data_IF_840276959210
#
_entry.id   IF_840276959210
#
_cell.length_a   1.000
_cell.length_b   1.000
_cell.length_c   1.000
_cell.angle_alpha   90.00
_cell.angle_beta   90.00
_cell.angle_gamma   90.00
#
_symmetry.space_group_name_H-M   'P 1'
#
loop_
_entity.id
_entity.type
_entity.pdbx_description
1 polymer ?
#
# COMPACT_ATOMS: atom_id res chain seq x y z
N UNK A 1 -18.85 10.15 3.59
CA UNK A 1 -17.70 9.94 3.46
C UNK A 1 -16.77 9.74 4.22
N UNK A 2 -16.28 11.37 4.29
CA UNK A 2 -15.76 11.65 5.56
C UNK A 2 -16.15 11.08 6.63
N UNK A 3 -17.16 11.36 7.34
CA UNK A 3 -17.22 11.16 8.63
C UNK A 3 -17.34 9.21 8.93
N UNK A 4 -17.36 8.35 7.93
CA UNK A 4 -17.90 7.45 7.84
C UNK A 4 -15.80 6.98 8.18
N UNK A 5 -14.93 7.48 6.95
CA UNK A 5 -13.47 7.59 7.44
C UNK A 5 -13.07 8.15 8.78
N UNK A 6 -13.69 8.75 9.25
CA UNK A 6 -13.32 8.74 10.56
C UNK A 6 -13.62 8.38 11.92
N UNK A 7 -15.01 7.52 11.54
CA UNK A 7 -15.88 6.64 12.64
C UNK A 7 -14.77 5.38 12.96
N UNK A 8 -13.93 4.85 11.40
CA UNK A 8 -13.41 3.66 11.14
C UNK A 8 -11.73 3.91 11.83
N UNK A 9 -11.34 5.13 11.46
CA UNK A 9 -9.90 5.29 12.02
C UNK A 9 -10.12 5.77 14.00
N UNK A 10 -11.14 6.10 14.65
CA UNK A 10 -11.73 6.13 15.43
C UNK A 10 -11.84 4.86 16.32
N UNK A 11 -12.48 4.21 15.60
CA UNK A 11 -12.84 2.16 15.63
C UNK A 11 -11.47 2.17 16.18
N UNK A 12 -10.64 1.92 15.33
CA UNK A 12 -9.01 1.22 15.05
C UNK A 12 -8.51 1.36 16.10
N UNK A 13 -8.58 3.30 16.51
CA UNK A 13 -7.62 3.48 17.83
C UNK A 13 -8.03 3.07 18.88
N UNK A 14 -9.34 2.84 19.54
CA UNK A 14 -9.83 1.91 20.89
C UNK A 14 -9.49 0.86 20.63
N UNK A 15 -9.52 -0.21 19.44
CA UNK A 15 -8.97 -1.39 19.37
C UNK A 15 -7.69 -1.14 19.48
N UNK A 16 -6.87 -0.66 18.94
CA UNK A 16 -5.14 -0.72 19.06
C UNK A 16 -5.01 -0.53 20.83
N UNK A 17 -5.46 0.14 21.27
CA UNK A 17 -5.74 0.61 23.13
C UNK A 17 -6.70 0.03 23.77
N UNK A 18 -6.89 -1.48 23.11
CA UNK A 18 -7.90 -2.03 24.17
C UNK A 18 -9.00 -1.95 24.55
N UNK A 19 -9.24 -0.61 24.29
CA UNK A 19 -10.62 0.17 24.65
C UNK A 19 -11.91 -0.37 24.11
N UNK A 20 -11.71 -1.69 23.00
CA UNK A 20 -13.38 -2.41 22.40
C UNK A 20 -12.84 -3.91 22.79
N UNK A 21 -13.73 -4.75 22.97
CA UNK A 21 -13.73 -5.99 23.27
C UNK A 21 -14.11 -6.46 21.49
N UNK A 22 -13.94 -8.20 21.11
CA UNK A 22 -13.89 -8.52 20.06
C UNK A 22 -15.30 -8.47 19.37
N UNK A 23 -16.46 -8.63 20.17
CA UNK A 23 -18.09 -8.59 20.00
C UNK A 23 -18.02 -6.96 19.70
N UNK A 24 -17.87 -6.35 20.34
CA UNK A 24 -17.95 -4.55 20.09
C UNK A 24 -17.34 -4.24 18.38
N UNK A 25 -16.09 -5.00 18.58
CA UNK A 25 -15.12 -4.45 17.26
C UNK A 25 -15.84 -5.27 16.13
N UNK A 26 -16.66 -6.51 16.30
CA UNK A 26 -17.12 -6.98 14.74
C UNK A 26 -18.75 -6.23 14.58
N UNK A 27 -19.21 -5.56 15.83
CA UNK A 27 -20.47 -4.76 15.73
C UNK A 27 -20.04 -3.43 15.06
N UNK A 28 -19.58 -2.71 15.28
CA UNK A 28 -18.60 -1.64 14.68
C UNK A 28 -18.43 -1.95 13.50
N UNK A 29 -17.49 -2.30 13.14
CA UNK A 29 -17.28 -2.90 11.43
C UNK A 29 -18.29 -3.30 10.93
N UNK A 30 -19.09 -3.50 11.06
CA UNK A 30 -20.50 -3.98 10.95
C UNK A 30 -21.54 -3.27 10.39
N UNK A 31 -21.80 -2.02 11.20
CA UNK A 31 -22.26 -0.60 11.16
C UNK A 31 -21.73 -0.11 10.47
N UNK A 32 -20.08 0.01 10.12
CA UNK A 32 -19.23 0.56 9.02
C UNK A 32 -19.79 0.03 7.76
N UNK A 33 -19.81 -1.34 7.39
CA UNK A 33 -20.11 -1.99 6.58
C UNK A 33 -21.69 -1.85 5.57
N UNK A 34 -22.62 -1.55 6.77
CA UNK A 34 -23.60 -1.03 6.09
C UNK A 34 -24.10 0.38 5.62
N UNK A 35 -23.04 1.37 6.69
CA UNK A 35 -23.40 2.67 6.01
C UNK A 35 -22.50 2.61 4.96
N UNK A 36 -21.59 1.82 4.32
CA UNK A 36 -20.84 2.14 2.68
C UNK A 36 -21.88 1.23 2.12
N UNK A 37 -22.63 0.78 2.18
CA UNK A 37 -23.77 -0.57 1.35
C UNK A 37 -25.03 0.65 0.95
N UNK A 38 -25.34 1.57 1.98
CA UNK A 38 -26.41 2.88 1.80
C UNK A 38 -25.41 3.84 0.86
N UNK A 39 -24.31 4.23 1.38
CA UNK A 39 -23.80 5.09 0.10
C UNK A 39 -23.04 4.43 -0.83
N UNK A 40 -23.28 3.21 -1.31
CA UNK A 40 -23.08 2.35 -2.74
C UNK A 40 -24.80 2.50 -3.56
N UNK A 41 -25.92 1.95 -2.82
CA UNK A 41 -27.34 2.29 -3.17
C UNK A 41 -27.68 3.57 -3.66
N UNK A 42 -26.83 5.22 -3.17
CA UNK A 42 -27.26 6.07 -3.10
C UNK A 42 -27.51 6.87 -4.91
N UNK A 43 -28.34 7.11 -5.34
CA UNK A 43 -28.52 7.61 -6.93
C UNK A 43 -27.67 9.34 -7.38
N UNK A 44 -26.18 9.02 -7.92
CA UNK A 44 -25.53 9.74 -8.01
C UNK A 44 -25.72 10.26 -9.24
N UNK A 45 -25.68 11.53 -9.53
CA UNK A 45 -25.56 12.00 -11.39
C UNK A 45 -24.46 12.63 -11.00
N UNK A 46 -23.81 13.13 -10.22
CA UNK A 46 -22.72 13.87 -10.59
C UNK A 46 -20.84 12.90 -10.67
N UNK A 47 -20.61 13.18 -11.82
CA UNK A 47 -19.50 12.11 -12.26
C UNK A 47 -18.14 11.98 -11.46
N UNK A 48 -17.59 12.84 -11.22
CA UNK A 48 -16.38 12.56 -9.94
C UNK A 48 -17.07 11.46 -8.88
N UNK A 49 -18.47 11.36 -8.35
CA UNK A 49 -18.68 10.37 -7.28
C UNK A 49 -19.41 9.15 -7.51
N UNK A 50 -19.82 9.51 -9.07
CA UNK A 50 -20.17 8.05 -9.57
C UNK A 50 -18.48 7.20 -9.46
N UNK A 51 -17.91 7.79 -9.87
CA UNK A 51 -16.68 6.99 -9.85
C UNK A 51 -16.04 6.73 -8.60
N UNK A 52 -16.48 7.56 -7.86
CA UNK A 52 -15.99 6.99 -6.51
C UNK A 52 -16.54 5.84 -6.22
N UNK A 53 -17.67 6.36 -6.24
CA UNK A 53 -18.91 5.04 -6.04
C UNK A 53 -18.66 3.28 -6.71
N UNK A 54 -17.62 3.38 -7.70
CA UNK A 54 -17.68 2.77 -8.14
C UNK A 54 -16.69 2.37 -8.09
N UNK A 55 -15.30 2.78 -7.73
CA UNK A 55 -14.38 2.49 -6.66
C UNK A 55 -14.56 1.50 -5.82
N UNK A 56 -15.69 2.49 -5.11
CA UNK A 56 -15.71 1.79 -3.54
C UNK A 56 -16.55 0.44 -3.16
N UNK A 57 -17.15 0.15 -4.64
CA UNK A 57 -17.98 -1.31 -4.85
C UNK A 57 -17.41 -2.21 -5.20
N UNK A 58 -15.94 -1.97 -5.62
CA UNK A 58 -15.00 -3.08 -6.18
C UNK A 58 -13.92 -3.22 -5.04
N UNK A 59 -13.46 -2.30 -3.83
CA UNK A 59 -12.71 -2.13 -3.37
C UNK A 59 -14.09 -2.58 -1.90
N UNK A 60 -14.74 -2.85 -1.64
CA UNK A 60 -16.03 -2.68 -0.62
C UNK A 60 -15.11 -4.19 0.50
N UNK A 61 -14.55 -5.28 0.20
CA UNK A 61 -14.50 -6.10 0.85
C UNK A 61 -13.12 -5.82 1.56
N UNK A 62 -12.27 -5.09 0.61
CA UNK A 62 -10.76 -4.75 1.57
C UNK A 62 -11.06 -3.40 2.50
N UNK A 63 -11.79 -2.88 2.30
CA UNK A 63 -12.34 -1.42 2.93
C UNK A 63 -11.57 -1.21 4.10
N UNK A 64 -12.19 -1.93 5.33
CA UNK A 64 -12.11 -2.11 6.58
C UNK A 64 -11.16 -3.22 6.93
N UNK A 65 -10.15 -3.75 5.92
CA UNK A 65 -9.57 -4.79 6.28
C UNK A 65 -8.31 -4.57 7.39
N UNK A 66 -8.28 -2.87 7.95
CA UNK A 66 -7.10 -2.67 8.85
C UNK A 66 -7.75 -2.88 10.05
N UNK A 67 -9.07 -2.63 10.00
CA UNK A 67 -9.79 -3.22 11.32
C UNK A 67 -9.64 -4.76 11.48
N UNK A 68 -9.84 -5.51 10.44
CA UNK A 68 -9.92 -6.95 11.16
C UNK A 68 -8.69 -7.67 11.23
N UNK A 69 -7.54 -6.78 10.46
CA UNK A 69 -5.99 -7.36 11.21
C UNK A 69 -5.32 -6.08 12.05
N UNK A 70 -4.59 -6.71 13.07
CA UNK A 70 -3.70 -6.06 14.12
C UNK A 70 -2.80 -5.30 13.16
N UNK A 71 -2.29 -4.47 13.73
CA UNK A 71 -0.58 -3.76 12.98
C UNK A 71 -1.11 -3.13 11.08
N UNK A 72 -2.05 -3.67 10.73
CA UNK A 72 -2.01 -3.01 9.71
C UNK A 72 -2.67 -1.34 9.07
N UNK A 73 -1.84 -0.92 8.44
CA UNK A 73 -1.94 0.73 8.53
C UNK A 73 -3.09 0.86 7.58
N UNK A 74 -4.31 1.77 8.15
CA UNK A 74 -5.49 2.31 7.35
C UNK A 74 -5.03 2.99 5.82
N UNK A 75 -4.09 3.26 6.04
CA UNK A 75 -3.46 4.00 4.35
C UNK A 75 -2.17 3.27 3.91
N UNK A 76 -2.27 3.46 2.69
CA UNK A 76 -0.96 2.94 1.89
C UNK A 76 -0.16 4.08 1.99
N UNK A 77 0.17 4.92 2.75
CA UNK A 77 1.42 5.50 3.24
C UNK A 77 2.87 5.14 2.87
N UNK A 78 3.09 3.92 3.46
CA UNK A 78 4.39 3.17 3.34
C UNK A 78 4.60 3.11 1.62
N UNK A 79 3.98 2.07 1.30
CA UNK A 79 3.93 1.98 -0.26
C UNK A 79 4.34 3.33 -0.75
N UNK A 80 3.42 4.28 -1.04
CA UNK A 80 4.04 5.55 -1.38
C UNK A 80 4.97 6.54 -0.76
N UNK A 81 5.70 6.58 0.27
CA UNK A 81 6.82 7.13 0.52
C UNK A 81 8.20 5.73 0.02
N UNK A 82 7.62 4.78 -0.48
CA UNK A 82 8.77 3.63 -1.26
C UNK A 82 9.26 4.48 -2.11
N UNK A 83 7.85 4.52 -2.77
CA UNK A 83 7.93 4.77 -4.71
C UNK A 83 8.50 6.46 -4.65
N UNK A 84 8.19 7.33 -3.79
CA UNK A 84 8.63 8.72 -4.00
C UNK A 84 10.19 8.98 -4.63
N UNK A 85 11.12 8.38 -4.24
CA UNK A 85 12.45 8.75 -4.54
C UNK A 85 12.67 8.53 -6.04
N UNK A 86 11.99 7.43 -6.41
CA UNK A 86 11.75 7.03 -7.91
C UNK A 86 10.67 8.06 -8.60
N UNK A 87 9.77 8.48 -8.26
CA UNK A 87 8.95 9.56 -8.30
C UNK A 87 9.74 10.88 -8.69
N UNK A 88 10.59 11.25 -7.53
CA UNK A 88 11.34 12.08 -7.56
C UNK A 88 11.99 12.36 -8.57
N UNK A 89 13.07 11.50 -8.66
CA UNK A 89 14.05 11.33 -10.02
C UNK A 89 13.75 11.64 -11.11
N UNK A 90 12.21 10.83 -11.53
CA UNK A 90 12.07 11.19 -12.78
C UNK A 90 11.42 11.92 -12.75
N UNK A 91 10.94 13.29 -11.97
CA UNK A 91 10.32 14.65 -12.98
C UNK A 91 12.08 15.30 -12.65
N UNK A 92 13.04 14.75 -12.29
CA UNK A 92 14.43 15.60 -12.31
C UNK A 92 14.53 15.56 -13.94
N UNK A 93 14.97 14.42 -13.91
CA UNK A 93 15.90 14.09 -15.52
C UNK A 93 14.25 13.42 -16.74
N UNK A 94 13.41 13.54 -16.35
CA UNK A 94 12.10 13.98 -17.25
C UNK A 94 12.06 12.54 -17.53
N UNK A 95 12.50 11.05 -16.89
CA UNK A 95 11.97 9.48 -16.76
C UNK A 95 12.75 9.35 -17.70
N UNK A 96 12.87 7.84 -18.00
CA UNK A 96 13.76 6.69 -19.11
C UNK A 96 13.11 7.00 -20.51
N UNK A 97 13.81 7.05 -21.13
CA UNK A 97 13.79 7.13 -22.70
C UNK A 97 13.82 5.88 -23.37
N UNK A 98 14.01 4.41 -23.03
CA UNK A 98 13.54 3.53 -23.66
C UNK A 98 13.15 2.43 -22.61
N UNK A 99 12.23 1.65 -22.92
CA UNK A 99 12.25 0.71 -22.28
C UNK A 99 13.02 -0.30 -21.32
N UNK A 100 14.06 -0.56 -21.98
CA UNK A 100 15.63 -1.06 -21.42
C UNK A 100 15.61 0.02 -20.14
N UNK A 101 15.53 1.01 -20.59
CA UNK A 101 16.39 1.89 -19.52
C UNK A 101 14.87 2.28 -17.97
N UNK A 102 14.09 1.78 -18.69
CA UNK A 102 12.58 1.73 -17.89
C UNK A 102 12.68 0.38 -16.52
N UNK A 103 13.45 -0.58 -17.16
CA UNK A 103 13.31 -1.94 -16.96
C UNK A 103 14.28 -1.97 -15.89
N UNK A 104 15.21 -1.41 -16.37
CA UNK A 104 16.82 -1.31 -15.33
C UNK A 104 16.99 -0.48 -14.21
N UNK A 105 15.97 0.47 -14.60
CA UNK A 105 15.43 1.06 -13.24
C UNK A 105 14.30 0.81 -11.98
N UNK A 106 13.90 0.07 -12.38
CA UNK A 106 12.65 -1.07 -11.96
C UNK A 106 13.86 -1.78 -10.89
N UNK A 107 14.70 -2.61 -11.14
CA UNK A 107 15.40 -3.71 -11.20
C UNK A 107 16.13 -3.07 -10.08
N UNK A 108 17.11 -1.81 -10.36
CA UNK A 108 17.85 -1.61 -9.18
C UNK A 108 17.00 -0.51 -8.09
N UNK A 109 16.00 0.16 -8.41
CA UNK A 109 15.36 0.54 -7.80
C UNK A 109 14.44 -0.50 -6.49
N UNK A 110 14.26 -1.53 -7.14
CA UNK A 110 13.72 -2.57 -6.07
C UNK A 110 15.07 -3.69 -5.02
N UNK A 111 16.07 -3.55 -5.66
CA UNK A 111 17.11 -4.11 -5.10
C UNK A 111 17.19 -2.88 -3.65
N UNK A 112 17.65 -1.98 -4.24
CA UNK A 112 17.96 -0.93 -3.21
C UNK A 112 16.55 -0.72 -1.95
N UNK A 113 15.61 -0.59 -2.52
CA UNK A 113 14.50 -0.58 -1.77
C UNK A 113 13.76 -2.51 -0.75
N UNK A 114 14.75 -3.32 -0.93
CA UNK A 114 14.66 -4.24 -0.33
C UNK A 114 16.02 -4.28 0.60
N UNK A 115 17.10 -3.88 -0.03
CA UNK A 115 18.35 -3.51 1.00
C UNK A 115 17.78 -3.00 2.44
N UNK A 116 17.13 -1.60 1.78
CA UNK A 116 16.84 -0.77 3.00
C UNK A 116 15.66 -1.55 3.82
N UNK A 117 15.31 -2.21 3.46
CA UNK A 117 13.45 -2.48 4.39
C UNK A 117 14.61 -4.12 5.50
N UNK A 118 15.09 -4.17 4.80
CA UNK A 118 16.53 -5.20 5.33
C UNK A 118 16.97 -4.69 6.54
N UNK A 119 17.42 -3.62 6.27
CA UNK A 119 18.27 -3.08 7.16
C UNK A 119 19.93 -2.72 6.65
N UNK A 120 19.94 -3.11 5.02
CA UNK A 120 21.31 -3.14 4.24
C UNK A 120 21.90 -1.78 4.19
N UNK A 121 23.03 -1.82 4.09
CA UNK A 121 23.42 -0.75 3.46
C UNK A 121 22.64 -1.09 1.54
N UNK A 122 22.70 0.03 0.86
CA UNK A 122 21.80 -0.46 -0.72
C UNK A 122 23.43 -0.52 -1.70
N UNK A 123 24.33 0.32 -0.89
CA UNK A 123 25.77 0.75 -1.77
C UNK A 123 26.34 -0.46 -2.14
N UNK A 124 27.02 -1.34 -0.35
CA UNK A 124 27.47 -2.57 -0.35
C UNK A 124 26.60 -3.71 -1.34
N UNK A 125 24.73 -4.00 -1.08
CA UNK A 125 24.50 -4.48 -1.75
C UNK A 125 24.83 -4.38 -3.62
N UNK A 126 24.87 -3.34 -4.01
CA UNK A 126 25.24 -3.09 -5.29
C UNK A 126 26.02 -3.71 -5.80
N UNK A 127 27.61 -2.86 -5.15
CA UNK A 127 28.83 -3.36 -4.83
C UNK A 127 28.74 -5.01 -5.06
N UNK A 128 28.61 -6.00 -4.33
CA UNK A 128 28.35 -7.44 -4.20
C UNK A 128 27.94 -7.87 -5.15
N UNK A 129 26.28 -7.90 -5.90
CA UNK A 129 25.93 -7.91 -6.59
C UNK A 129 26.73 -7.73 -8.37
N UNK A 130 27.69 -6.31 -8.18
CA UNK A 130 27.94 -6.61 -9.33
C UNK A 130 29.23 -6.61 -9.77
N UNK A 131 30.10 -7.51 -8.66
CA UNK A 131 31.60 -8.11 -8.50
C UNK A 131 31.20 -9.81 -8.26
N UNK A 132 30.41 -9.86 -7.87
CA UNK A 132 29.97 -11.52 -7.89
C UNK A 132 29.61 -12.31 -9.14
N UNK A 133 30.37 -13.04 -9.50
CA UNK A 133 30.06 -13.79 -10.52
C UNK A 133 28.82 -14.62 -10.19
N UNK A 134 27.28 -13.86 -10.09
CA UNK A 134 25.96 -14.73 -9.73
C UNK A 134 25.88 -15.58 -8.50
N UNK A 135 26.55 -15.02 -7.45
CA UNK A 135 26.67 -15.59 -6.17
C UNK A 135 25.69 -14.50 -5.44
N UNK A 136 25.08 -15.40 -4.54
CA UNK A 136 23.93 -14.73 -3.89
C UNK A 136 24.35 -13.23 -3.03
N UNK A 137 23.91 -12.25 -3.14
CA UNK A 137 23.71 -11.00 -2.68
C UNK A 137 22.82 -11.73 -1.14
N UNK A 138 23.31 -11.12 0.03
CA UNK A 138 22.68 -11.49 0.85
C UNK A 138 20.93 -11.29 1.38
N UNK A 139 20.85 -10.69 0.30
CA UNK A 139 19.18 -10.31 0.21
C UNK A 139 18.16 -11.60 -0.20
N UNK A 140 17.24 -11.43 0.48
CA UNK A 140 16.30 -12.41 0.77
C UNK A 140 14.99 -11.85 -0.28
N UNK A 141 15.54 -12.06 -1.72
CA UNK A 141 14.46 -11.90 -3.03
C UNK A 141 13.50 -12.62 -2.71
N UNK A 142 12.08 -12.40 -2.67
CA UNK A 142 10.66 -13.59 -2.53
C UNK A 142 10.67 -13.49 -4.09
N UNK A 143 11.25 -14.37 -4.44
CA UNK A 143 11.28 -15.47 -5.69
C UNK A 143 9.57 -15.56 -5.90
N UNK A 144 8.84 -14.45 -6.59
CA UNK A 144 7.61 -14.39 -7.14
C UNK A 144 7.58 -15.20 -8.52
N UNK A 145 6.36 -15.91 -8.61
CA UNK A 145 5.89 -16.55 -10.02
C UNK A 145 6.94 -15.69 -11.29
N UNK A 146 7.46 -16.32 -11.56
CA UNK A 146 7.76 -15.43 -13.18
C UNK A 146 6.72 -15.11 -14.44
N UNK A 147 6.57 -13.97 -15.01
CA UNK A 147 5.80 -13.81 -15.80
C UNK A 147 5.12 -14.38 -16.79
#
# INVERSE_FOLDING_TARGET
MRRLLKDALALRARRDTAQVGDEELEAGIAALEERVDKLLRARVTHEPNRVLLAHLARERQALFTFLKVPGLPATNHHAERGIRPQVCIRKNWGGNRSDRGAYAAKVIGSVIRTAVQQGLDPTDVLVEIHTSDGARSGLDIPTGPAP
#
